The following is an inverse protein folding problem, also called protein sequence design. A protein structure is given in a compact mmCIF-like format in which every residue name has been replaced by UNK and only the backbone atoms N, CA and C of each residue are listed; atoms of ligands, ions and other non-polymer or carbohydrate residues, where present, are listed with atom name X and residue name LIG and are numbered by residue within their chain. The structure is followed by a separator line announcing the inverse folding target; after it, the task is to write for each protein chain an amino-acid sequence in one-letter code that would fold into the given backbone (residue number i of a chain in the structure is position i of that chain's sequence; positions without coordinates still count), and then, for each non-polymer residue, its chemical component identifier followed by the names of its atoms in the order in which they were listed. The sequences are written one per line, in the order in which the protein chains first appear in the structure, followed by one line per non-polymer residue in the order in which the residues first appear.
data_IF_420161971966
#
_entry.id   IF_420161971966
#
_cell.length_a   1.000
_cell.length_b   1.000
_cell.length_c   1.000
_cell.angle_alpha   90.00
_cell.angle_beta   90.00
_cell.angle_gamma   90.00
#
_symmetry.space_group_name_H-M   'P 1'
#
loop_
_entity.id
_entity.type
_entity.pdbx_description
1 polymer ?
#
# COMPACT_ATOMS: atom_id res chain seq x y z
N UNK A 1 18.66 3.05 16.62
CA UNK A 1 19.00 2.65 17.88
C UNK A 1 18.68 0.87 17.76
N UNK A 2 19.61 -0.17 17.76
CA UNK A 2 19.47 -1.56 17.96
C UNK A 2 18.43 -1.63 18.92
N UNK A 3 17.47 -2.51 18.39
CA UNK A 3 16.20 -3.18 19.38
C UNK A 3 17.02 -4.04 19.57
N UNK A 4 17.38 -4.19 20.94
CA UNK A 4 18.49 -5.84 21.41
C UNK A 4 17.39 -6.38 22.36
N UNK A 5 16.48 -6.45 21.31
CA UNK A 5 15.61 -7.96 21.72
C UNK A 5 14.89 -9.03 20.58
N UNK A 6 14.55 -10.43 20.42
CA UNK A 6 14.38 -10.80 19.87
C UNK A 6 13.04 -10.51 19.77
N UNK A 7 12.10 -9.95 18.37
CA UNK A 7 10.61 -9.67 17.83
C UNK A 7 9.98 -11.01 18.39
N UNK A 8 8.44 -10.46 18.88
CA UNK A 8 7.77 -11.48 19.43
C UNK A 8 7.38 -12.41 18.20
N UNK A 9 7.34 -12.05 16.95
CA UNK A 9 7.11 -12.66 15.67
C UNK A 9 8.19 -12.83 14.89
N UNK A 10 9.03 -14.21 15.12
CA UNK A 10 9.83 -14.96 14.06
C UNK A 10 10.00 -15.63 13.01
N UNK A 11 8.93 -15.61 12.51
CA UNK A 11 8.65 -16.35 11.25
C UNK A 11 9.03 -15.66 9.75
N UNK A 12 8.89 -15.90 8.84
CA UNK A 12 9.10 -15.54 7.86
C UNK A 12 8.09 -14.20 7.18
N UNK A 13 8.24 -13.22 6.71
CA UNK A 13 7.78 -11.83 6.80
C UNK A 13 7.73 -11.83 4.53
N UNK A 14 6.33 -11.29 4.38
CA UNK A 14 6.55 -10.55 3.27
C UNK A 14 5.90 -9.23 3.38
N UNK A 15 6.52 -8.46 2.58
CA UNK A 15 6.61 -7.03 2.23
C UNK A 15 5.47 -6.70 0.97
N UNK A 16 4.20 -6.73 0.81
CA UNK A 16 3.55 -6.61 -0.16
C UNK A 16 3.15 -5.36 -0.67
N UNK A 17 4.21 -4.14 -0.14
CA UNK A 17 4.15 -2.76 -1.17
C UNK A 17 5.59 -2.34 -1.01
N UNK A 18 6.08 -2.43 -1.61
CA UNK A 18 7.70 -1.99 -2.21
C UNK A 18 8.07 -1.23 -3.28
N UNK A 19 8.99 -0.31 -3.76
CA UNK A 19 8.95 0.64 -5.13
C UNK A 19 10.21 -0.31 -5.52
N UNK A 20 10.60 -0.85 -6.56
CA UNK A 20 12.15 -1.61 -6.82
C UNK A 20 12.73 -0.28 -8.14
N UNK A 21 14.14 -0.11 -8.04
CA UNK A 21 14.45 0.38 -8.65
C UNK A 21 15.80 0.07 -8.39
N UNK A 22 16.52 0.15 -10.03
CA UNK A 22 18.23 -0.62 -10.19
C UNK A 22 19.31 0.06 -9.63
N UNK A 23 19.39 0.65 -8.75
CA UNK A 23 20.80 1.27 -7.74
C UNK A 23 20.45 1.10 -6.72
N UNK A 24 19.50 0.85 -5.99
CA UNK A 24 19.25 0.54 -4.58
C UNK A 24 18.73 -0.85 -4.44
N UNK A 25 18.05 -1.43 -5.32
CA UNK A 25 17.76 -2.65 -4.73
C UNK A 25 18.16 -3.79 -4.03
N UNK A 26 19.44 -3.81 -4.62
CA UNK A 26 20.65 -4.75 -3.57
C UNK A 26 20.71 -4.39 -2.77
N UNK A 27 20.67 -2.89 -2.14
CA UNK A 27 20.60 -1.99 -0.54
C UNK A 27 19.58 -2.85 0.12
N UNK A 28 18.76 -2.27 -0.72
CA UNK A 28 16.87 -2.80 -0.16
C UNK A 28 16.95 -4.24 0.62
N UNK A 29 17.52 -5.27 -0.33
CA UNK A 29 17.41 -6.59 -0.18
C UNK A 29 18.39 -7.15 1.34
N UNK A 30 19.42 -6.42 1.12
CA UNK A 30 20.29 -6.58 2.22
C UNK A 30 19.80 -6.39 3.83
N UNK A 31 18.78 -5.17 3.75
CA UNK A 31 18.19 -4.69 4.66
C UNK A 31 17.18 -5.29 5.33
N UNK A 32 16.40 -6.15 4.06
CA UNK A 32 15.28 -6.61 4.40
C UNK A 32 16.01 -7.93 5.14
N UNK A 33 16.90 -8.65 5.10
CA UNK A 33 17.37 -10.14 5.00
C UNK A 33 17.74 -9.26 6.90
N UNK A 34 18.17 -8.37 7.49
CA UNK A 34 18.26 -8.25 8.73
C UNK A 34 17.20 -7.76 9.47
N UNK A 35 15.80 -8.00 8.88
CA UNK A 35 14.32 -7.84 9.50
C UNK A 35 13.40 -9.32 8.53
N UNK A 36 14.34 -10.52 8.70
CA UNK A 36 13.02 -11.45 7.67
C UNK A 36 12.25 -11.58 7.18
N UNK A 37 12.57 -10.40 6.07
CA UNK A 37 11.26 -10.14 4.74
C UNK A 37 12.07 -11.34 3.59
N UNK A 38 11.11 -12.41 3.84
CA UNK A 38 11.47 -13.56 2.41
C UNK A 38 10.87 -13.50 1.16
N UNK A 39 10.10 -12.55 1.40
CA UNK A 39 9.94 -11.95 -0.24
C UNK A 39 8.87 -10.25 -0.03
N UNK A 40 8.86 -9.95 -1.39
CA UNK A 40 8.15 -8.60 -1.36
C UNK A 40 7.34 -8.61 -2.67
N UNK A 41 6.52 -7.79 -2.75
CA UNK A 41 5.69 -7.29 -3.80
C UNK A 41 6.93 -6.37 -4.49
N UNK A 42 7.30 -6.07 -5.41
CA UNK A 42 8.56 -4.87 -6.00
C UNK A 42 7.43 -4.60 -6.81
N UNK A 43 6.71 -3.35 -6.64
CA UNK A 43 6.22 -2.11 -8.03
C UNK A 43 7.73 -1.55 -8.54
N UNK A 44 7.51 -2.03 -10.35
CA UNK A 44 8.20 -2.04 -11.26
C UNK A 44 7.83 -0.57 -11.76
N UNK A 45 8.59 0.59 -12.10
CA UNK A 45 8.39 2.20 -12.81
C UNK A 45 8.67 1.76 -14.52
N UNK A 46 9.74 1.02 -14.94
CA UNK A 46 10.34 1.15 -15.88
C UNK A 46 11.11 -0.88 -16.41
N UNK A 47 10.23 -0.80 -17.71
CA UNK A 47 11.00 -2.30 -18.00
C UNK A 47 12.60 -2.77 -18.14
N UNK A 48 13.14 -1.82 -17.59
CA UNK A 48 14.49 -1.79 -17.53
C UNK A 48 15.07 -2.45 -16.06
N UNK A 49 14.31 -2.01 -14.81
CA UNK A 49 14.06 -2.64 -14.17
C UNK A 49 13.87 -3.93 -13.55
N UNK A 50 12.75 -4.26 -14.13
CA UNK A 50 12.19 -5.50 -14.48
C UNK A 50 13.19 -6.26 -14.73
N UNK A 51 13.63 -6.30 -16.50
CA UNK A 51 15.06 -7.02 -16.56
C UNK A 51 16.09 -7.47 -15.23
N UNK A 52 16.22 -6.31 -15.14
CA UNK A 52 17.58 -6.32 -13.96
C UNK A 52 16.76 -7.34 -12.71
N UNK A 53 16.01 -7.00 -12.18
CA UNK A 53 15.39 -7.49 -10.93
C UNK A 53 15.79 -8.94 -11.31
N UNK A 54 14.54 -8.98 -12.25
CA UNK A 54 14.10 -10.48 -12.75
C UNK A 54 15.48 -11.84 -12.80
N UNK A 55 16.96 -11.05 -13.30
CA UNK A 55 17.78 -11.62 -13.86
C UNK A 55 18.40 -12.43 -12.50
N UNK A 56 18.73 -11.51 -10.97
CA UNK A 56 18.85 -11.82 -10.10
C UNK A 56 17.92 -12.13 -8.82
N UNK A 57 17.07 -11.73 -8.86
CA UNK A 57 16.37 -12.29 -7.38
C UNK A 57 14.76 -12.37 -7.71
N UNK A 58 14.39 -12.76 -9.05
CA UNK A 58 13.18 -13.78 -9.10
C UNK A 58 12.62 -14.50 -8.00
N UNK A 59 13.23 -15.08 -7.44
CA UNK A 59 12.72 -16.24 -6.10
C UNK A 59 12.36 -14.76 -4.86
N UNK A 60 12.62 -13.92 -4.82
CA UNK A 60 12.76 -12.81 -3.18
C UNK A 60 11.14 -11.74 -3.98
N UNK A 61 11.28 -11.76 -5.21
CA UNK A 61 10.50 -10.27 -5.85
C UNK A 61 9.16 -10.60 -6.34
N UNK A 62 8.18 -10.79 -6.02
CA UNK A 62 6.86 -10.83 -7.29
C UNK A 62 6.64 -9.32 -7.84
N UNK A 63 6.66 -8.98 -9.53
CA UNK A 63 6.57 -8.19 -10.17
C UNK A 63 5.29 -7.02 -10.42
N UNK A 64 4.64 -6.00 -9.74
CA UNK A 64 3.84 -5.25 -10.12
C UNK A 64 4.29 -4.25 -11.05
N UNK A 65 3.52 -4.24 -12.42
CA UNK A 65 3.25 -3.36 -13.22
C UNK A 65 2.98 -1.99 -13.31
N UNK A 66 3.55 -1.06 -13.25
CA UNK A 66 2.95 0.02 -12.72
C UNK A 66 2.06 0.64 -13.80
N UNK A 67 1.05 1.15 -13.73
CA UNK A 67 0.41 1.82 -15.02
C UNK A 67 0.28 2.87 -15.10
N UNK A 68 0.73 3.52 -16.38
CA UNK A 68 1.01 5.08 -16.49
C UNK A 68 -0.20 6.02 -16.08
N UNK A 69 -0.19 6.86 -14.89
CA UNK A 69 -0.79 7.62 -14.47
C UNK A 69 -1.68 8.92 -15.47
N UNK A 70 -0.91 9.27 -16.34
CA UNK A 70 -1.13 10.54 -17.51
C UNK A 70 -1.79 9.84 -18.45
N UNK A 71 -1.64 8.18 -19.10
CA UNK A 71 -2.38 7.90 -19.91
C UNK A 71 -3.63 6.96 -19.49
N UNK A 72 -3.65 6.83 -18.25
CA UNK A 72 -5.42 6.57 -17.59
C UNK A 72 -5.98 7.71 -17.25
N UNK A 73 -5.25 8.87 -16.79
CA UNK A 73 -6.17 9.96 -16.42
C UNK A 73 -6.57 10.95 -17.66
N UNK A 74 -6.07 10.36 -19.04
CA UNK A 74 -6.95 10.61 -20.63
C UNK A 74 -7.79 9.54 -20.91
N UNK A 75 -8.15 8.39 -19.79
CA UNK A 75 -8.43 7.79 -20.67
C UNK A 75 -8.20 6.98 -21.80
N UNK A 76 -6.75 6.72 -21.76
CA UNK A 76 -6.14 5.77 -23.33
C UNK A 76 -6.50 4.21 -22.53
N UNK A 77 -7.75 3.77 -22.53
CA UNK A 77 -8.64 2.84 -22.41
C UNK A 77 -7.82 1.63 -23.39
N UNK A 78 -7.61 1.49 -24.42
CA UNK A 78 -6.72 0.83 -25.71
C UNK A 78 -5.46 0.33 -25.18
N UNK A 79 -4.23 1.41 -24.76
CA UNK A 79 -3.06 0.99 -23.98
C UNK A 79 -3.27 0.15 -23.07
N UNK A 80 -4.44 0.80 -22.11
CA UNK A 80 -4.82 0.08 -20.80
C UNK A 80 -5.00 -1.48 -21.10
N UNK A 81 -5.86 -2.06 -21.68
CA UNK A 81 -5.83 -3.05 -22.72
C UNK A 81 -4.53 -3.89 -23.17
N UNK A 82 -3.93 -3.51 -23.41
CA UNK A 82 -2.71 -3.86 -24.18
C UNK A 82 -1.96 -4.27 -22.65
N UNK A 83 -1.64 -3.20 -21.79
CA UNK A 83 -0.43 -3.52 -20.62
C UNK A 83 -1.26 -4.62 -20.03
N UNK A 84 -2.57 -5.05 -20.08
CA UNK A 84 -3.51 -6.24 -19.58
C UNK A 84 -2.89 -7.18 -20.32
N UNK A 85 -3.03 -7.28 -21.55
CA UNK A 85 -2.74 -8.25 -22.48
C UNK A 85 -1.52 -8.56 -22.29
N UNK A 86 -0.58 -8.19 -22.28
CA UNK A 86 1.11 -8.53 -22.15
C UNK A 86 1.89 -8.72 -20.88
N UNK A 87 0.81 -8.80 -20.36
CA UNK A 87 1.50 -8.66 -18.50
C UNK A 87 2.55 -9.82 -17.85
N UNK A 88 1.33 -11.02 -18.54
CA UNK A 88 2.36 -11.91 -17.91
C UNK A 88 3.22 -12.54 -18.86
N UNK A 89 3.40 -12.40 -20.35
CA UNK A 89 4.73 -12.79 -20.83
C UNK A 89 5.28 -11.48 -20.70
N UNK A 90 5.22 -10.25 -20.31
CA UNK A 90 6.81 -9.73 -20.10
C UNK A 90 7.14 -10.20 -18.58
N UNK A 91 6.74 -10.72 -17.87
CA UNK A 91 6.54 -11.47 -16.56
C UNK A 91 6.40 -10.85 -15.23
N UNK A 92 5.40 -9.90 -15.63
CA UNK A 92 4.58 -9.29 -14.20
C UNK A 92 3.78 -10.13 -13.89
N UNK A 93 3.36 -9.86 -12.32
CA UNK A 93 1.83 -10.84 -11.97
C UNK A 93 1.08 -10.13 -11.23
N UNK A 94 1.28 -8.80 -11.31
CA UNK A 94 -0.08 -7.51 -10.93
C UNK A 94 -0.26 -6.36 -11.56
N UNK A 95 -0.89 -5.52 -11.33
CA UNK A 95 -1.11 -4.24 -12.13
C UNK A 95 -0.99 -3.29 -10.68
N UNK A 96 -0.56 -2.16 -10.60
CA UNK A 96 -0.49 -1.12 -9.71
C UNK A 96 -1.21 0.09 -10.21
N UNK A 97 -1.62 0.81 -9.83
CA UNK A 97 -2.17 2.13 -9.95
C UNK A 97 -1.95 3.01 -8.81
N UNK A 98 -2.01 4.55 -9.27
CA UNK A 98 -1.85 5.69 -8.36
C UNK A 98 -2.84 6.96 -8.87
N UNK A 99 -3.47 6.93 -7.30
CA UNK A 99 -4.81 8.10 -7.22
C UNK A 99 -4.49 8.64 -6.44
N UNK A 100 -3.33 8.85 -5.68
CA UNK A 100 -3.45 10.06 -4.41
C UNK A 100 -3.36 11.36 -5.09
N UNK A 101 -4.40 11.69 -4.17
CA UNK A 101 -4.46 13.50 -5.41
C UNK A 101 -3.54 14.58 -5.94
N UNK A 102 -2.09 13.68 -5.32
CA UNK A 102 -1.43 14.80 -6.08
C UNK A 102 -0.41 14.62 -7.38
N UNK A 103 -1.30 13.32 -7.88
CA UNK A 103 -0.97 12.98 -9.40
C UNK A 103 -1.51 14.10 -10.02
N UNK A 104 -2.59 15.08 -9.75
CA UNK A 104 -2.49 16.39 -10.56
C UNK A 104 -2.00 17.64 -10.30
N UNK A 105 -0.71 17.13 -9.56
CA UNK A 105 0.34 18.02 -9.68
C UNK A 105 1.51 17.82 -10.95
N UNK A 106 1.28 16.49 -11.32
CA UNK A 106 2.58 15.75 -12.44
C UNK A 106 1.84 15.85 -13.67
N UNK A 107 0.35 15.86 -13.86
CA UNK A 107 -0.75 15.16 -14.86
C UNK A 107 -1.40 16.27 -14.98
N UNK A 108 -1.35 17.07 -16.26
CA UNK A 108 -2.90 18.30 -16.95
C UNK A 108 -3.80 17.18 -17.34
N UNK A 109 -4.74 17.32 -16.57
CA UNK A 109 -6.46 17.13 -16.73
C UNK A 109 -7.18 18.04 -16.78
N UNK A 110 -7.27 18.26 -18.24
CA UNK A 110 -8.09 18.98 -19.33
C UNK A 110 -9.63 19.35 -18.33
N UNK A 111 -9.80 20.57 -17.75
CA UNK A 111 -11.27 20.91 -16.87
C UNK A 111 -11.52 20.14 -16.06
N UNK A 112 -10.77 19.57 -15.22
CA UNK A 112 -10.42 18.20 -13.68
C UNK A 112 -11.21 17.56 -14.28
N UNK A 113 -11.64 16.86 -14.70
CA UNK A 113 -12.12 15.82 -15.44
C UNK A 113 -12.37 14.27 -14.86
N UNK A 114 -10.89 13.32 -15.08
CA UNK A 114 -10.69 12.55 -14.77
C UNK A 114 -11.52 12.11 -13.41
N UNK A 115 -12.05 10.78 -13.48
CA UNK A 115 -12.75 10.43 -12.28
C UNK A 115 -12.41 9.09 -12.80
N UNK A 116 -12.16 7.97 -11.72
CA UNK A 116 -12.00 6.73 -11.66
C UNK A 116 -13.08 5.46 -11.33
N UNK A 117 -14.16 6.00 -11.39
CA UNK A 117 -15.56 5.98 -11.39
C UNK A 117 -16.11 5.90 -12.51
N UNK A 118 -15.32 6.75 -13.68
CA UNK A 118 -15.65 7.07 -15.02
C UNK A 118 -16.32 5.59 -15.67
N UNK A 119 -17.39 5.59 -16.63
CA UNK A 119 -17.38 4.65 -17.37
C UNK A 119 -16.42 4.29 -18.81
N UNK A 120 -16.13 4.96 -19.02
CA UNK A 120 -14.35 4.65 -20.24
C UNK A 120 -13.47 3.98 -19.64
N UNK A 121 -13.57 3.32 -18.42
CA UNK A 121 -12.65 2.85 -17.69
C UNK A 121 -13.35 1.26 -17.54
N UNK A 122 -14.88 1.19 -17.66
CA UNK A 122 -15.07 -0.15 -17.91
C UNK A 122 -14.50 -1.08 -18.08
N UNK A 123 -14.00 -0.88 -19.37
CA UNK A 123 -13.58 -2.44 -20.04
C UNK A 123 -12.41 -2.65 -19.53
N UNK A 124 -11.62 -1.85 -19.19
CA UNK A 124 -10.12 -2.47 -18.38
C UNK A 124 -10.74 -2.77 -17.41
N UNK A 125 -11.76 -2.67 -16.20
CA UNK A 125 -12.05 -3.20 -15.03
C UNK A 125 -12.43 -4.72 -15.19
N UNK A 126 -13.33 -4.69 -16.37
CA UNK A 126 -14.20 -5.63 -16.97
C UNK A 126 -12.82 -6.89 -17.07
N UNK A 127 -11.62 -6.65 -17.95
CA UNK A 127 -10.89 -7.52 -18.34
C UNK A 127 -9.59 -7.90 -17.14
N UNK A 128 -9.10 -6.95 -16.28
CA UNK A 128 -8.83 -7.20 -15.03
C UNK A 128 -9.39 -8.28 -14.12
N UNK A 129 -10.99 -7.96 -14.03
CA UNK A 129 -12.09 -9.14 -13.08
C UNK A 129 -12.38 -10.62 -13.73
N UNK A 130 -12.06 -10.25 -15.32
CA UNK A 130 -12.42 -11.73 -16.22
C UNK A 130 -11.45 -12.09 -15.88
N UNK A 131 -10.05 -11.90 -16.09
CA UNK A 131 -8.81 -12.52 -16.07
C UNK A 131 -8.27 -12.41 -14.31
N UNK A 132 -9.13 -12.23 -13.67
CA UNK A 132 -8.41 -12.77 -12.57
C UNK A 132 -7.10 -11.82 -11.73
N UNK A 133 -6.69 -10.76 -12.56
CA UNK A 133 -5.37 -10.00 -12.72
C UNK A 133 -5.50 -9.33 -11.31
N UNK A 134 -4.82 -9.39 -9.85
CA UNK A 134 -4.38 -8.73 -9.03
C UNK A 134 -4.23 -7.22 -9.49
N UNK A 135 -4.85 -6.17 -8.74
CA UNK A 135 -5.03 -4.81 -8.73
C UNK A 135 -3.91 -4.15 -7.34
N UNK A 136 -3.09 -3.55 -7.11
CA UNK A 136 -2.71 -2.95 -6.53
C UNK A 136 -3.78 -1.09 -6.32
N UNK A 137 -4.17 -0.61 -5.96
CA UNK A 137 -4.70 0.77 -5.99
C UNK A 137 -4.36 1.57 -4.73
N UNK A 138 -4.24 2.62 -4.87
CA UNK A 138 -3.62 3.86 -4.15
C UNK A 138 -4.77 5.39 -4.64
N UNK A 139 -5.67 5.27 -3.55
CA UNK A 139 -6.60 6.24 -3.88
C UNK A 139 -6.83 6.92 -2.40
N UNK A 140 -7.03 8.47 -2.26
CA UNK A 140 -7.00 9.44 -0.97
C UNK A 140 -5.32 9.19 -0.68
N UNK A 141 -5.27 9.86 0.09
CA UNK A 141 -4.02 10.31 1.09
C UNK A 141 -4.41 10.58 2.51
N UNK A 142 -3.56 11.21 3.64
CA UNK A 142 -3.83 11.12 4.99
C UNK A 142 -5.15 12.66 4.84
N UNK A 143 -5.41 12.53 5.98
CA UNK A 143 -6.47 13.76 6.29
C UNK A 143 -6.02 14.94 6.05
N UNK A 144 -4.55 14.68 7.10
CA UNK A 144 -3.60 15.82 7.12
C UNK A 144 -3.19 16.58 5.93
N UNK A 145 -3.12 16.03 4.88
CA UNK A 145 -3.09 16.38 3.15
C UNK A 145 -4.21 17.02 2.80
N UNK A 146 -5.31 16.90 3.05
CA UNK A 146 -6.47 17.62 2.67
C UNK A 146 -6.47 18.46 3.30
N UNK A 147 -5.94 18.46 4.66
CA UNK A 147 -5.99 19.55 5.67
C UNK A 147 -4.96 20.71 5.27
N UNK A 148 -3.77 20.71 4.58
CA UNK A 148 -2.64 21.06 4.22
C UNK A 148 -2.40 21.62 3.02
N UNK A 149 -2.45 20.42 2.32
CA UNK A 149 -2.14 20.61 0.96
C UNK A 149 -3.02 20.43 -0.68
N UNK A 150 -3.99 20.28 0.08
CA UNK A 150 -5.20 19.64 -0.87
C UNK A 150 -6.73 20.83 -0.64
N UNK A 151 -5.87 21.73 -0.20
CA UNK A 151 -7.30 22.87 0.21
C UNK A 151 -7.77 23.40 -1.16
N UNK A 152 -7.23 22.96 -2.43
CA UNK A 152 -8.37 23.68 -3.59
C UNK A 152 -8.76 22.38 -3.79
N UNK A 153 -10.11 22.17 -3.72
CA UNK A 153 -11.57 21.19 -3.62
C UNK A 153 -11.54 21.10 -5.35
N UNK A 154 -11.54 22.44 -5.95
CA UNK A 154 -11.86 22.43 -6.98
C UNK A 154 -11.12 21.35 -7.77
N UNK A 155 -9.51 21.41 -7.56
CA UNK A 155 -8.45 20.64 -8.26
C UNK A 155 -8.61 19.25 -7.87
N UNK A 156 -8.48 19.27 -6.17
CA UNK A 156 -7.93 17.82 -6.26
C UNK A 156 -9.19 17.09 -5.22
N UNK A 157 -10.97 17.64 -5.60
CA UNK A 157 -11.47 16.65 -4.84
C UNK A 157 -11.46 16.40 -3.00
N UNK A 158 -12.35 16.34 -2.45
CA UNK A 158 -12.79 15.94 -0.75
C UNK A 158 -11.79 14.28 -1.06
N UNK A 159 -11.14 14.03 -0.13
CA UNK A 159 -11.37 12.59 0.50
C UNK A 159 -12.41 11.72 0.27
N UNK A 160 -13.62 12.09 0.42
CA UNK A 160 -14.89 10.98 0.52
C UNK A 160 -15.36 10.96 -0.84
N UNK A 161 -15.06 12.29 -1.69
CA UNK A 161 -15.48 12.09 -3.27
C UNK A 161 -14.34 11.34 -3.78
N UNK A 162 -12.93 11.48 -2.94
CA UNK A 162 -12.15 10.31 -3.77
C UNK A 162 -12.19 8.88 -3.33
N UNK A 163 -12.87 8.46 -2.09
CA UNK A 163 -12.93 7.08 -1.12
C UNK A 163 -14.78 6.56 -2.48
N UNK A 164 -15.18 7.24 -2.60
CA UNK A 164 -16.39 7.20 -2.84
C UNK A 164 -16.51 6.36 -4.56
N UNK A 165 -15.36 7.44 -5.48
CA UNK A 165 -14.91 6.81 -6.50
C UNK A 165 -14.53 5.19 -7.05
N UNK A 166 -13.94 4.70 -5.62
CA UNK A 166 -13.22 3.32 -5.69
C UNK A 166 -14.61 2.79 -5.46
N UNK A 167 -15.24 3.24 -4.17
CA UNK A 167 -16.39 2.21 -3.64
C UNK A 167 -17.23 1.91 -4.94
N UNK A 168 -17.18 3.31 -5.77
CA UNK A 168 -18.74 2.95 -7.00
C UNK A 168 -17.43 1.44 -7.80
N UNK A 169 -16.35 1.67 -8.30
CA UNK A 169 -16.10 0.47 -9.05
C UNK A 169 -15.92 -0.62 -8.32
N UNK A 170 -15.74 -0.75 -7.05
CA UNK A 170 -15.85 -2.22 -6.23
C UNK A 170 -17.31 -2.80 -6.11
N UNK A 171 -18.51 -1.74 -5.78
CA UNK A 171 -20.16 -1.94 -6.53
C UNK A 171 -19.99 -2.51 -7.75
N UNK A 172 -19.78 -1.94 -8.79
CA UNK A 172 -19.86 -2.35 -10.37
C UNK A 172 -19.10 -3.46 -10.28
N UNK A 173 -17.77 -3.95 -9.72
CA UNK A 173 -17.18 -5.32 -10.37
C UNK A 173 -16.82 -5.40 -8.87
N UNK A 174 -17.93 -6.49 -8.38
CA UNK A 174 -17.64 -7.09 -6.86
C UNK A 174 -16.81 -8.18 -6.81
N UNK A 175 -16.09 -8.03 -7.87
CA UNK A 175 -15.06 -10.50 -8.03
C UNK A 175 -13.36 -9.54 -8.60
N UNK A 176 -13.17 -8.39 -8.20
CA UNK A 176 -12.23 -7.25 -8.55
C UNK A 176 -11.19 -8.11 -7.56
N UNK A 177 -9.85 -8.45 -7.97
CA UNK A 177 -8.60 -8.77 -6.41
C UNK A 177 -7.99 -7.64 -6.37
N UNK A 178 -8.84 -6.81 -5.28
CA UNK A 178 -8.33 -5.60 -5.11
C UNK A 178 -7.20 -5.64 -3.78
N UNK A 179 -5.80 -4.97 -3.68
CA UNK A 179 -5.20 -4.71 -2.96
C UNK A 179 -5.29 -3.31 -2.56
N UNK A 180 -6.48 -2.63 -1.54
CA UNK A 180 -6.30 -1.25 -1.20
C UNK A 180 -5.25 -0.56 -0.82
N UNK A 181 -4.27 0.26 -0.97
CA UNK A 181 -3.17 0.75 -0.52
C UNK A 181 -3.51 1.83 0.65
N UNK A 182 -2.43 1.13 1.60
CA UNK A 182 -2.31 2.28 2.85
C UNK A 182 -3.46 2.48 3.83
N UNK A 183 -4.28 0.95 3.94
CA UNK A 183 -5.21 0.92 4.93
C UNK A 183 -6.52 1.28 3.92
N UNK A 184 -6.49 1.39 3.13
CA UNK A 184 -7.78 1.69 2.27
C UNK A 184 -8.05 2.92 2.02
N UNK A 185 -6.51 3.84 2.63
CA UNK A 185 -6.57 5.66 2.74
C UNK A 185 -7.11 5.95 4.03
N UNK A 186 -7.30 4.98 4.82
CA UNK A 186 -8.19 5.32 6.17
C UNK A 186 -7.72 4.56 7.30
N UNK A 187 -6.50 5.01 7.59
CA UNK A 187 -5.72 4.60 8.71
C UNK A 187 -6.46 5.38 10.02
N UNK A 188 -6.74 6.62 9.74
CA UNK A 188 -7.59 7.62 10.59
C UNK A 188 -8.70 7.09 11.74
N UNK A 189 -8.60 7.35 12.75
CA UNK A 189 -9.76 6.36 14.06
C UNK A 189 -11.21 6.91 13.74
N UNK A 190 -11.46 7.84 13.02
CA UNK A 190 -12.93 7.95 13.20
C UNK A 190 -13.22 7.55 11.98
N UNK A 191 -12.41 7.27 10.93
CA UNK A 191 -12.70 6.54 9.51
C UNK A 191 -12.68 5.17 9.18
N UNK A 192 -12.60 4.09 10.33
CA UNK A 192 -12.25 3.16 11.04
C UNK A 192 -13.82 2.32 10.67
N UNK A 193 -14.58 2.82 11.05
CA UNK A 193 -16.37 2.50 10.47
C UNK A 193 -16.43 2.82 9.31
N UNK A 194 -15.94 3.21 8.13
CA UNK A 194 -16.23 3.38 6.68
C UNK A 194 -15.26 2.45 6.50
N UNK A 195 -13.96 1.90 6.85
CA UNK A 195 -12.99 0.86 6.37
C UNK A 195 -14.10 -0.23 6.45
N UNK A 196 -14.22 -0.68 7.94
CA UNK A 196 -15.20 -1.65 8.22
C UNK A 196 -16.78 -1.85 7.35
N UNK A 197 -17.06 -0.95 7.37
CA UNK A 197 -18.33 -1.18 6.04
C UNK A 197 -17.87 -1.96 5.03
N UNK A 198 -16.88 -1.40 4.16
CA UNK A 198 -16.11 -1.68 2.79
C UNK A 198 -15.58 -3.06 2.89
N UNK A 199 -15.10 -3.30 3.92
CA UNK A 199 -14.21 -4.80 4.19
C UNK A 199 -15.35 -5.83 5.08
N UNK A 200 -16.61 -5.51 5.68
CA UNK A 200 -18.11 -5.92 5.19
C UNK A 200 -19.23 -6.41 4.04
N UNK A 201 -19.09 -5.64 3.25
CA UNK A 201 -19.45 -5.60 1.77
C UNK A 201 -18.62 -6.20 0.91
N UNK A 202 -17.41 -5.54 0.79
CA UNK A 202 -16.76 -6.53 -0.34
C UNK A 202 -15.43 -7.38 0.14
N UNK A 203 -16.02 -8.89 -0.05
CA UNK A 203 -14.71 -9.69 0.54
C UNK A 203 -13.72 -10.29 -0.59
N UNK A 204 -13.59 -9.66 -1.87
CA UNK A 204 -13.12 -9.81 -2.50
C UNK A 204 -11.37 -8.78 -2.26
N UNK A 205 -11.52 -7.82 -1.46
CA UNK A 205 -10.76 -6.86 -0.85
C UNK A 205 -9.89 -7.08 -0.29
N UNK A 206 -8.18 -7.27 -0.28
CA UNK A 206 -7.77 -7.09 0.88
C UNK A 206 -7.01 -5.69 1.39
N UNK A 207 -6.74 -5.37 2.28
CA UNK A 207 -5.36 -3.79 2.52
C UNK A 207 -4.58 -3.80 2.84
N UNK A 208 -3.27 -3.12 2.82
CA UNK A 208 -2.22 -3.26 3.34
C UNK A 208 -1.49 -2.25 4.34
N UNK A 209 -0.66 -2.35 4.73
CA UNK A 209 0.22 -1.46 5.81
C UNK A 209 0.91 -0.62 5.53
N UNK A 210 1.01 -0.25 3.66
CA UNK A 210 1.94 0.59 3.62
C UNK A 210 1.98 1.82 3.98
N UNK A 211 3.36 3.02 3.69
CA UNK A 211 3.13 3.96 4.54
C UNK A 211 2.90 3.91 5.78
N UNK A 212 4.47 3.37 6.40
CA UNK A 212 4.72 3.19 7.93
C UNK A 212 4.53 4.30 8.48
N UNK A 213 4.65 5.29 8.06
CA UNK A 213 4.78 6.33 9.11
C UNK A 213 3.29 7.04 9.29
N UNK A 214 2.31 6.69 8.08
CA UNK A 214 0.87 7.17 8.30
C UNK A 214 0.30 5.87 9.14
N UNK A 215 0.49 4.82 9.39
CA UNK A 215 0.14 3.93 9.80
C UNK A 215 0.31 3.58 11.37
N UNK A 216 1.86 4.13 11.66
CA UNK A 216 2.32 4.14 13.19
C UNK A 216 1.61 5.65 13.68
N UNK A 217 1.63 6.91 12.81
CA UNK A 217 1.15 7.82 13.10
C UNK A 217 -0.59 8.02 13.88
N UNK A 218 -1.52 7.43 12.54
CA UNK A 218 -2.87 7.44 12.93
C UNK A 218 -3.67 6.12 13.66
N UNK A 219 -2.98 4.94 13.46
CA UNK A 219 -3.28 3.99 14.78
C UNK A 219 -2.96 3.95 15.84
N UNK A 220 -1.37 4.65 16.03
CA UNK A 220 -1.57 4.73 17.85
C UNK A 220 -2.20 5.81 18.37
N UNK A 221 -2.78 6.85 17.62
CA UNK A 221 -4.29 7.25 18.60
C UNK A 221 -5.13 6.64 19.68
N UNK A 222 -5.46 5.83 19.13
CA UNK A 222 -6.63 4.88 19.71
C UNK A 222 -6.40 3.06 19.26
N UNK A 223 -5.36 2.57 20.34
CA UNK A 223 -4.57 1.45 20.12
C UNK A 223 -5.37 0.54 20.21
N UNK A 224 -6.79 0.76 21.37
CA UNK A 224 -7.78 -0.24 21.61
C UNK A 224 -8.65 -0.62 20.72
N UNK A 225 -9.21 0.45 19.56
CA UNK A 225 -9.82 1.06 18.01
C UNK A 225 -9.02 0.16 17.40
N UNK A 226 -7.73 0.10 17.19
CA UNK A 226 -6.78 0.05 16.14
C UNK A 226 -7.17 -1.24 16.29
N UNK A 227 -6.50 -1.94 17.53
CA UNK A 227 -6.77 -3.72 17.78
C UNK A 227 -7.43 -4.01 17.49
N UNK A 228 -8.78 -3.69 17.77
CA UNK A 228 -10.07 -4.15 17.75
C UNK A 228 -10.13 -4.86 16.23
N UNK A 229 -10.06 -3.74 15.25
CA UNK A 229 -10.14 -3.47 13.85
C UNK A 229 -9.32 -4.71 13.14
N UNK A 230 -8.03 -4.42 13.92
CA UNK A 230 -6.85 -5.44 12.82
C UNK A 230 -7.53 -6.99 13.45
N UNK A 231 -7.39 -7.13 14.76
CA UNK A 231 -8.31 -8.38 15.36
C UNK A 231 -9.43 -9.39 14.14
N UNK A 232 -10.47 -7.98 14.00
CA UNK A 232 -11.62 -8.89 13.03
C UNK A 232 -11.21 -8.80 11.80
N UNK A 233 -11.05 -7.98 10.69
CA UNK A 233 -10.08 -8.52 9.46
C UNK A 233 -9.08 -9.08 9.56
N UNK A 234 -8.40 -9.68 10.27
CA UNK A 234 -7.18 -10.22 10.18
C UNK A 234 -6.89 -10.69 9.27
N UNK A 235 -8.01 -11.95 8.61
CA UNK A 235 -7.39 -12.43 7.57
C UNK A 235 -7.43 -12.11 6.05
N UNK A 236 -7.43 -10.51 5.82
CA UNK A 236 -7.40 -9.60 4.49
C UNK A 236 -6.31 -8.30 4.60
N UNK A 237 -5.53 -8.57 5.77
CA UNK A 237 -4.65 -7.35 6.14
C UNK A 237 -3.34 -7.98 5.42
N UNK A 238 -2.16 -7.20 5.10
CA UNK A 238 -1.61 -7.73 4.37
C UNK A 238 -0.37 -6.48 4.85
N UNK A 239 0.95 -7.20 5.39
CA UNK A 239 2.33 -6.00 6.20
C UNK A 239 2.56 -5.70 4.45
N UNK A 240 3.06 -4.27 4.68
CA UNK A 240 3.52 -3.46 3.70
C UNK A 240 4.04 -2.26 4.26
N UNK A 241 5.32 -1.88 3.37
CA UNK A 241 5.97 -0.72 4.16
C UNK A 241 6.19 0.79 3.41
N UNK A 242 5.49 0.41 1.56
CA UNK A 242 5.58 1.53 0.87
C UNK A 242 6.97 2.16 0.68
N UNK A 243 8.19 0.93 1.12
CA UNK A 243 9.77 1.16 0.83
C UNK A 243 10.07 0.82 -0.74
N UNK A 244 10.65 2.60 -0.90
CA UNK A 244 10.99 2.74 -2.48
C UNK A 244 12.69 2.36 -2.47
N UNK A 245 13.05 1.90 -3.32
CA UNK A 245 14.88 1.28 -3.51
C UNK A 245 15.42 2.27 -3.49
N UNK A 246 15.02 3.55 -4.41
CA UNK A 246 16.15 4.52 -4.57
C UNK A 246 16.10 5.14 -3.41
N UNK A 247 15.53 5.54 -2.15
CA UNK A 247 15.20 6.26 -1.46
C UNK A 247 15.59 6.00 -0.36
N UNK A 248 16.30 7.43 0.29
CA UNK A 248 16.84 7.46 1.67
C UNK A 248 18.47 6.28 1.79
N UNK A 249 18.80 6.23 3.16
CA UNK A 249 19.84 5.58 3.37
C UNK A 249 19.28 4.11 4.46
N UNK A 250 20.54 3.54 4.91
CA UNK A 250 19.78 2.28 5.98
C UNK A 250 19.03 2.73 6.95
N UNK A 251 18.90 3.80 7.28
CA UNK A 251 18.16 4.20 8.95
C UNK A 251 16.90 4.84 8.42
N UNK A 252 16.73 5.12 7.08
CA UNK A 252 15.82 4.80 6.79
C UNK A 252 14.33 4.08 6.15
N UNK A 253 15.04 3.10 5.65
CA UNK A 253 14.60 1.82 5.17
C UNK A 253 14.22 0.49 6.81
N UNK A 254 15.38 0.24 7.32
CA UNK A 254 15.09 0.18 8.62
C UNK A 254 14.55 0.62 9.52
N UNK A 255 13.96 2.09 9.55
CA UNK A 255 13.21 2.60 10.67
C UNK A 255 12.28 2.26 9.93
N UNK A 256 11.55 2.02 8.71
CA UNK A 256 10.07 1.55 8.44
C UNK A 256 9.40 0.11 9.14
N UNK A 257 10.29 -0.75 9.19
CA UNK A 257 10.57 -1.93 9.17
C UNK A 257 10.53 -2.10 11.21
N UNK A 258 10.94 -1.43 11.99
CA UNK A 258 11.25 -0.84 13.24
C UNK A 258 9.64 -0.30 13.78
N UNK A 259 9.53 0.56 13.28
CA UNK A 259 8.52 1.48 13.50
C UNK A 259 6.82 -0.01 12.91
N UNK A 260 6.81 -0.79 11.91
CA UNK A 260 5.50 -1.46 12.03
C UNK A 260 5.77 -2.24 13.03
N UNK A 261 7.04 -2.72 13.45
CA UNK A 261 7.07 -3.80 14.31
C UNK A 261 7.29 -3.43 15.88
N UNK A 262 6.99 -2.47 16.12
CA UNK A 262 6.73 -2.00 16.81
C UNK A 262 5.12 -1.52 17.69
N UNK A 263 4.89 -1.41 16.09
CA UNK A 263 3.17 -0.91 16.18
C UNK A 263 2.62 -2.49 16.35
N UNK A 264 2.80 -3.71 15.75
CA UNK A 264 2.34 -4.23 15.66
C UNK A 264 2.62 -5.79 16.67
N UNK A 265 3.91 -5.51 16.82
CA UNK A 265 4.08 -7.20 17.98
C UNK A 265 4.06 -6.51 19.36
N UNK A 266 4.52 -5.56 19.79
CA UNK A 266 4.70 -4.84 21.38
C UNK A 266 3.61 -4.16 21.71
N UNK A 267 3.75 -3.98 22.97
CA UNK A 267 2.78 -3.24 24.00
C UNK A 267 3.50 -1.93 24.03
N UNK A 268 4.34 -1.46 23.48
CA UNK A 268 5.23 0.28 24.01
C UNK A 268 4.01 1.19 24.07
N UNK A 269 4.51 1.88 24.97
CA UNK A 269 3.26 3.60 24.85
C UNK A 269 4.47 4.53 24.20
N UNK A 270 4.07 5.57 23.85
CA UNK A 270 4.53 6.64 23.66
C UNK A 270 5.70 6.58 22.94
N UNK A 271 6.08 5.40 22.14
CA UNK A 271 7.64 5.38 21.52
C UNK A 271 7.87 6.39 20.65
N UNK A 272 9.06 7.28 20.30
CA UNK A 272 8.94 8.02 19.43
C UNK A 272 9.38 6.91 17.63
N UNK A 273 8.58 7.48 17.23
CA UNK A 273 8.83 7.26 15.88
C UNK A 273 10.37 7.21 15.39
N UNK A 274 11.45 5.84 15.00
CA UNK A 274 12.49 5.88 14.59
C UNK A 274 13.12 6.63 13.48
N UNK A 275 12.60 7.30 12.57
CA UNK A 275 12.73 8.67 11.50
C UNK A 275 12.18 9.41 11.90
N UNK A 276 12.45 10.76 10.93
CA UNK A 276 11.20 11.81 10.99
C UNK A 276 10.32 11.80 9.99
N UNK A 277 9.35 12.35 11.08
CA UNK A 277 7.70 12.55 10.15
C UNK A 277 7.85 13.46 9.79
N UNK A 278 7.59 13.75 8.19
CA UNK A 278 7.36 15.24 8.53
C UNK A 278 6.35 16.06 7.88
N UNK A 279 4.86 15.44 8.68
CA UNK A 279 3.79 15.77 8.51
C UNK A 279 3.48 15.64 9.70
N UNK A 280 4.56 15.63 10.90
CA UNK A 280 4.60 16.19 12.26
C UNK A 280 5.81 16.25 13.08
N UNK A 281 6.73 16.98 12.05
CA UNK A 281 7.62 17.40 12.76
C UNK A 281 7.76 18.70 13.72
N UNK A 282 6.80 19.49 13.22
CA UNK A 282 6.75 20.84 13.57
C UNK A 282 5.66 20.60 15.23
N UNK A 283 4.92 19.85 15.21
CA UNK A 283 3.65 19.34 16.05
C UNK A 283 4.25 18.55 16.89
N UNK A 284 5.49 18.35 17.53
CA UNK A 284 5.91 16.96 18.71
C UNK A 284 6.29 15.61 17.92
N UNK A 285 5.99 15.49 16.93
CA UNK A 285 6.60 14.18 16.15
C UNK A 285 5.30 13.17 16.67
N UNK A 286 6.14 12.04 15.84
CA UNK A 286 4.70 11.05 15.88
C UNK A 286 5.16 10.05 17.16
N UNK A 287 4.17 9.41 17.82
CA UNK A 287 4.74 8.44 18.41
C UNK A 287 3.87 7.16 18.27
N UNK A 288 4.62 6.33 18.54
CA UNK A 288 4.25 4.67 18.56
C UNK A 288 3.73 3.77 19.60
N UNK A 289 2.14 3.63 19.58
CA UNK A 289 1.53 2.99 21.03
C UNK A 289 1.25 1.49 20.30
N UNK A 290 1.87 0.48 20.67
CA UNK A 290 1.94 -0.75 20.28
C UNK A 290 0.44 -1.55 20.35
N UNK A 291 0.12 -2.39 19.25
CA UNK A 291 -1.07 -3.33 19.69
C UNK A 291 -1.13 -4.22 20.74
N UNK A 292 0.31 -5.15 20.12
CA UNK A 292 0.20 -6.39 20.97
C UNK A 292 -0.10 -7.29 20.31
N UNK A 293 -0.38 -7.11 19.06
CA UNK A 293 -1.59 -8.80 18.29
C UNK A 293 -0.64 -10.05 18.51
N UNK A 294 -1.56 -10.93 19.06
CA UNK A 294 -1.92 -12.03 18.97
C UNK A 294 -0.49 -12.92 17.79
N UNK A 295 -0.05 -13.80 18.40
CA UNK A 295 0.53 -14.66 17.66
C UNK A 295 0.20 -15.32 15.74
N UNK A 296 -0.92 -15.71 16.25
CA UNK A 296 -1.71 -16.19 15.03
C UNK A 296 -2.28 -14.82 13.96
N UNK A 297 -2.12 -13.86 14.61
CA UNK A 297 -2.92 -12.25 13.93
C UNK A 297 -1.43 -12.07 13.01
N UNK A 298 -0.16 -12.02 13.95
CA UNK A 298 0.90 -11.77 13.31
C UNK A 298 1.35 -12.70 11.63
N UNK A 299 1.14 -13.89 11.87
CA UNK A 299 1.28 -15.10 10.80
C UNK A 299 0.57 -14.39 10.20
N UNK A 300 -0.75 -14.05 9.67
CA UNK A 300 -1.14 -13.78 9.46
C UNK A 300 -1.08 -12.66 8.35
N UNK A 301 -0.74 -11.58 9.22
CA UNK A 301 -0.51 -10.14 8.88
C UNK A 301 1.05 -10.37 7.51
N UNK A 302 1.87 -10.64 8.24
CA UNK A 302 3.48 -11.01 7.92
C UNK A 302 3.23 -11.77 6.73
N UNK A 303 2.86 -13.08 6.39
CA UNK A 303 2.73 -14.00 5.69
C UNK A 303 1.58 -14.50 5.38
N UNK A 304 0.86 -15.35 6.03
CA UNK A 304 -0.24 -16.06 5.41
C UNK A 304 -1.32 -15.48 4.39
N UNK A 305 -1.38 -13.94 4.74
CA UNK A 305 -2.37 -13.37 4.07
C UNK A 305 -1.79 -12.98 2.31
N UNK A 306 -0.55 -12.54 2.43
CA UNK A 306 -0.43 -12.08 1.13
C UNK A 306 0.29 -13.62 0.10
N UNK A 307 0.29 -14.69 0.67
CA UNK A 307 0.73 -16.02 0.43
C UNK A 307 -0.68 -16.60 -0.08
N UNK A 308 -2.01 -16.26 0.48
CA UNK A 308 -3.14 -16.98 0.07
C UNK A 308 -3.59 -15.79 -1.21
N UNK A 309 -3.67 -14.64 -1.54
CA UNK A 309 -3.78 -13.41 -1.96
C UNK A 309 -3.15 -13.44 -3.20
N UNK A 310 -1.64 -13.84 -3.22
CA UNK A 310 -1.22 -13.93 -4.75
C UNK A 310 -0.52 -15.43 -5.34
N UNK A 311 -1.56 -16.33 -4.40
CA UNK A 311 -1.23 -18.05 -4.60
C UNK A 311 0.06 -18.31 -5.12
N UNK A 312 0.86 -18.01 -3.68
CA UNK A 312 1.98 -18.60 -3.82
C UNK A 312 2.70 -19.73 -3.44
#
# INVERSE_FOLDING_TARGET
MTVTGSWKYSGPIFDAHTHIGHEGLAKMLAIEDEFDICKQIGIVHTPKVLDYARSKYADRIIFAKYLPTSETTRYNVQLLLEEVSTLYDEGYSLLKMWFGPRWRDYVEDENNSFRLDDSRLNPFFEMIEKEEIPLIIHVGDPDTYFETLYHDTSKYGTKDENLQQLENVLLQFPSLRLQIAHFGSQPEIHRLDNLARWMDTFPNIVLDTASSRWMARELSKDPDTSRQFILQYADRILFGTDVGSNRGEHEYYSGRYVAQRLLWDTDVEHRPLPFVDQDTKDLGGTFINGLDLPMSILEKLYWRNAHLFYNL
#
